data_IF_552498363810
#
_entry.id   IF_552498363810
#
_cell.length_a   1.000
_cell.length_b   1.000
_cell.length_c   1.000
_cell.angle_alpha   90.00
_cell.angle_beta   90.00
_cell.angle_gamma   90.00
#
_symmetry.space_group_name_H-M   'P 1'
#
loop_
_entity.id
_entity.type
_entity.pdbx_description
1 polymer ?
#
# COMPACT_ATOMS: atom_id res chain seq x y z
N UNK A 1 -1.51 -49.51 14.35
CA UNK A 1 -2.47 -48.27 14.38
C UNK A 1 -1.79 -47.03 15.29
N UNK A 2 -1.69 -47.52 16.52
CA UNK A 2 -0.49 -46.05 16.97
C UNK A 2 0.46 -45.23 16.48
N UNK A 3 1.40 -45.94 15.61
CA UNK A 3 2.38 -45.10 15.10
C UNK A 3 1.79 -44.57 13.76
N UNK A 4 0.74 -44.54 13.20
CA UNK A 4 0.33 -43.61 12.06
C UNK A 4 -0.70 -42.76 12.79
N UNK A 5 -1.08 -42.63 13.92
CA UNK A 5 -1.61 -41.57 14.88
C UNK A 5 -0.48 -40.74 15.22
N UNK A 6 0.52 -41.23 15.90
CA UNK A 6 1.19 -40.22 16.71
C UNK A 6 2.26 -39.83 15.02
N UNK A 7 2.13 -40.20 13.83
CA UNK A 7 2.56 -39.21 12.92
C UNK A 7 1.90 -38.08 12.46
N UNK A 8 0.06 -38.36 12.22
CA UNK A 8 -0.68 -37.57 12.19
C UNK A 8 -0.70 -36.23 13.14
N UNK A 9 -0.44 -36.56 14.52
CA UNK A 9 -0.92 -35.60 15.83
C UNK A 9 0.82 -34.67 15.37
N UNK A 10 1.66 -35.43 14.84
CA UNK A 10 3.13 -34.54 14.82
C UNK A 10 3.02 -33.50 13.90
N UNK A 11 2.44 -34.26 12.64
CA UNK A 11 2.29 -33.46 11.37
C UNK A 11 1.35 -32.44 11.48
N UNK A 12 0.16 -32.63 12.65
CA UNK A 12 -0.92 -31.17 13.02
C UNK A 12 -0.05 -30.11 13.80
N UNK A 13 0.42 -30.62 14.62
CA UNK A 13 0.98 -29.85 15.45
C UNK A 13 2.35 -28.58 15.13
N UNK A 14 2.87 -29.56 13.36
CA UNK A 14 3.76 -29.13 12.69
C UNK A 14 3.14 -28.01 12.09
N UNK A 15 1.87 -28.23 11.29
CA UNK A 15 1.26 -27.57 10.58
C UNK A 15 0.99 -26.09 11.26
N UNK A 16 0.52 -26.35 12.64
CA UNK A 16 -0.19 -25.31 13.61
C UNK A 16 1.26 -24.31 13.89
N UNK A 17 2.17 -25.06 14.54
CA UNK A 17 3.49 -24.08 14.61
C UNK A 17 3.55 -23.19 13.05
N UNK A 18 3.80 -24.05 11.74
CA UNK A 18 4.22 -22.97 10.84
C UNK A 18 3.25 -22.06 10.50
N UNK A 19 1.45 -22.23 11.18
CA UNK A 19 0.55 -21.36 10.41
C UNK A 19 0.82 -20.24 11.83
N UNK A 20 0.94 -20.49 13.36
CA UNK A 20 1.20 -19.16 14.08
C UNK A 20 2.10 -18.41 13.40
N UNK A 21 4.09 -19.24 13.14
CA UNK A 21 4.79 -18.37 12.37
C UNK A 21 4.45 -17.23 11.43
N UNK A 22 3.55 -17.70 10.44
CA UNK A 22 3.01 -17.04 9.58
C UNK A 22 2.34 -16.15 9.69
N UNK A 23 1.11 -15.97 11.21
CA UNK A 23 0.51 -15.07 11.46
C UNK A 23 1.20 -14.49 12.32
N UNK A 24 2.48 -14.66 12.86
CA UNK A 24 2.89 -13.70 13.88
C UNK A 24 3.69 -12.41 13.67
N UNK A 25 4.75 -13.24 12.21
CA UNK A 25 5.92 -12.16 11.59
C UNK A 25 4.77 -11.15 10.35
N UNK A 26 5.93 -9.93 11.52
CA UNK A 26 5.29 -8.67 10.25
C UNK A 26 5.97 -9.18 8.86
N UNK A 27 4.69 -9.17 7.86
CA UNK A 27 5.41 -9.09 6.74
C UNK A 27 6.50 -8.74 6.16
N UNK A 28 7.33 -9.19 5.21
CA UNK A 28 8.54 -8.18 5.09
C UNK A 28 8.41 -6.91 4.70
N UNK A 29 7.38 -6.79 3.65
CA UNK A 29 6.67 -5.01 3.58
C UNK A 29 6.32 -4.34 4.62
N UNK A 30 6.00 -4.68 5.85
CA UNK A 30 5.65 -4.13 6.89
C UNK A 30 6.90 -3.97 7.31
N UNK A 31 8.20 -4.63 7.49
CA UNK A 31 9.46 -4.15 7.95
C UNK A 31 10.35 -2.93 7.05
N UNK A 32 10.09 -3.28 5.59
CA UNK A 32 10.95 -2.50 4.95
C UNK A 32 10.22 -1.29 4.03
N UNK A 33 8.65 -1.23 4.80
CA UNK A 33 7.74 -0.42 4.25
C UNK A 33 7.85 0.89 4.04
N UNK A 34 8.06 2.04 3.18
CA UNK A 34 8.06 3.31 3.48
C UNK A 34 7.03 3.60 4.76
N UNK A 35 7.35 4.45 5.77
CA UNK A 35 6.70 4.56 7.05
C UNK A 35 5.59 6.08 6.73
N UNK A 36 4.12 5.20 6.64
CA UNK A 36 3.13 6.79 5.89
C UNK A 36 3.69 7.78 7.02
N UNK A 37 4.01 8.78 6.09
CA UNK A 37 3.51 10.29 6.71
C UNK A 37 2.14 10.54 6.49
N UNK A 38 1.71 11.24 7.81
CA UNK A 38 0.04 11.77 7.53
C UNK A 38 0.69 12.88 7.85
N UNK A 39 -0.44 13.47 7.33
CA UNK A 39 -0.91 14.95 7.05
C UNK A 39 -2.49 15.39 6.55
N UNK A 40 -3.38 16.06 7.00
CA UNK A 40 -4.66 16.90 6.39
C UNK A 40 -4.28 17.30 5.20
N UNK A 41 -5.21 18.00 3.95
CA UNK A 41 -4.83 18.79 3.26
C UNK A 41 -4.72 20.06 3.48
N UNK A 42 -3.33 20.50 3.11
CA UNK A 42 -3.14 21.79 4.06
C UNK A 42 -2.00 21.79 4.79
N UNK A 43 -1.52 20.20 5.58
CA UNK A 43 -0.93 20.54 6.46
C UNK A 43 0.37 19.78 5.82
N UNK A 44 1.35 20.22 5.76
CA UNK A 44 2.84 20.30 5.65
C UNK A 44 2.97 18.44 5.91
N UNK A 45 3.01 17.70 5.35
CA UNK A 45 3.42 15.85 5.78
C UNK A 45 5.51 16.07 5.37
N UNK A 46 5.64 16.05 6.94
CA UNK A 46 7.29 15.42 6.72
C UNK A 46 7.32 13.78 6.70
N UNK A 47 7.77 13.58 5.47
CA UNK A 47 8.31 12.14 5.61
C UNK A 47 10.07 12.46 6.12
N UNK A 48 10.67 11.16 6.11
CA UNK A 48 11.99 10.79 6.28
C UNK A 48 13.06 11.54 5.01
N UNK A 49 12.63 11.56 4.22
CA UNK A 49 13.69 12.25 2.53
C UNK A 49 12.93 13.57 2.26
N UNK A 50 11.82 13.85 2.70
CA UNK A 50 10.85 14.87 1.92
C UNK A 50 10.02 15.30 2.86
N UNK A 51 9.61 17.09 2.29
CA UNK A 51 8.44 17.39 3.25
C UNK A 51 7.31 17.68 2.04
N UNK A 52 6.13 17.73 2.17
CA UNK A 52 5.09 18.14 0.95
C UNK A 52 4.12 18.76 1.39
N UNK A 53 3.71 19.29 1.32
CA UNK A 53 2.25 19.52 1.72
C UNK A 53 1.25 19.62 -0.08
N UNK A 54 -0.24 18.98 0.50
CA UNK A 54 -1.20 18.67 -0.26
C UNK A 54 -1.98 20.25 -0.24
N UNK A 55 -1.65 21.53 -1.53
CA UNK A 55 -2.90 21.55 -1.63
C UNK A 55 -4.03 22.17 -1.51
N UNK A 56 -4.41 21.21 -2.77
CA UNK A 56 -5.91 20.84 -3.18
C UNK A 56 -6.34 19.91 -3.46
N UNK A 57 -6.88 18.83 -3.69
CA UNK A 57 -7.59 18.24 -4.52
C UNK A 57 -9.24 18.01 -5.04
N UNK A 58 -8.98 17.61 -6.55
CA UNK A 58 -9.93 18.09 -7.61
C UNK A 58 -9.96 17.11 -8.35
N UNK A 59 -11.35 16.52 -8.51
CA UNK A 59 -12.21 15.76 -9.30
C UNK A 59 -12.29 16.02 -10.77
N UNK A 60 -12.12 14.64 -11.33
CA UNK A 60 -12.52 15.09 -13.05
C UNK A 60 -13.09 14.12 -13.62
N UNK A 61 -13.78 13.87 -14.90
CA UNK A 61 -14.01 12.67 -15.51
C UNK A 61 -12.49 12.35 -16.33
N UNK A 62 -12.30 13.30 -17.08
CA UNK A 62 -11.46 13.71 -18.37
C UNK A 62 -10.42 14.39 -17.55
N UNK A 63 -9.11 13.67 -17.94
CA UNK A 63 -8.00 14.30 -17.68
C UNK A 63 -7.09 14.72 -18.86
N UNK A 64 -7.08 15.84 -19.50
CA UNK A 64 -5.84 16.27 -19.73
C UNK A 64 -4.55 16.45 -20.02
N UNK A 65 -3.90 15.98 -20.64
CA UNK A 65 -2.40 15.75 -20.27
C UNK A 65 -1.43 16.16 -21.25
N UNK A 66 -0.70 17.24 -21.81
CA UNK A 66 0.49 17.85 -22.61
C UNK A 66 1.43 17.07 -22.00
N UNK A 67 2.45 16.30 -23.04
CA UNK A 67 3.28 15.41 -23.00
C UNK A 67 4.01 15.63 -24.35
N UNK A 68 5.44 16.53 -24.52
CA UNK A 68 6.22 16.37 -25.31
C UNK A 68 5.76 17.02 -26.35
N UNK A 69 5.28 17.91 -26.30
CA UNK A 69 4.24 18.69 -27.73
C UNK A 69 2.90 17.96 -28.47
N UNK A 70 2.95 16.65 -27.87
CA UNK A 70 1.31 15.77 -27.73
C UNK A 70 0.64 15.95 -26.99
N UNK A 71 -1.36 15.92 -27.29
CA UNK A 71 -1.97 16.32 -25.93
C UNK A 71 -3.03 15.26 -25.81
N UNK A 72 -2.71 14.70 -24.59
CA UNK A 72 -3.75 13.55 -24.54
C UNK A 72 -4.70 13.64 -23.54
N UNK A 73 -5.92 12.73 -24.08
CA UNK A 73 -7.13 13.05 -22.70
C UNK A 73 -7.39 11.62 -22.50
N UNK A 74 -7.35 11.58 -21.36
CA UNK A 74 -7.17 10.08 -20.36
C UNK A 74 -8.32 10.31 -19.88
N UNK A 75 -8.84 9.28 -19.85
CA UNK A 75 -10.28 8.45 -19.48
C UNK A 75 -10.33 7.24 -18.19
N UNK A 76 -11.23 7.15 -17.59
CA UNK A 76 -11.26 5.99 -16.37
C UNK A 76 -12.61 5.11 -16.13
N UNK A 77 -12.80 3.98 -15.71
CA UNK A 77 -14.02 3.95 -15.86
C UNK A 77 -15.16 4.66 -14.52
N UNK A 78 -13.85 5.22 -13.20
CA UNK A 78 -13.78 6.02 -12.33
C UNK A 78 -14.10 7.44 -12.25
N UNK A 79 -13.76 8.28 -11.58
CA UNK A 79 -13.54 9.93 -11.24
C UNK A 79 -12.17 9.76 -11.37
N UNK A 80 -11.20 10.48 -11.73
CA UNK A 80 -9.81 11.34 -11.34
C UNK A 80 -9.86 11.97 -10.06
N UNK A 81 -9.02 12.02 -9.33
CA UNK A 81 -8.60 12.54 -8.36
C UNK A 81 -7.08 12.89 -8.72
N UNK A 82 -7.09 14.28 -8.46
CA UNK A 82 -5.74 15.02 -9.12
C UNK A 82 -5.71 15.50 -7.66
N UNK A 83 -4.44 15.90 -7.22
CA UNK A 83 -3.88 16.14 -5.80
C UNK A 83 -2.78 17.49 -6.04
N UNK A 84 -3.11 18.26 -6.16
CA UNK A 84 -1.54 19.27 -6.07
C UNK A 84 -0.62 19.63 -5.05
N UNK A 85 0.41 19.43 -5.13
CA UNK A 85 1.56 19.20 -3.86
C UNK A 85 2.33 20.22 -4.33
N UNK A 86 3.08 21.08 -3.26
CA UNK A 86 4.17 21.76 -3.19
C UNK A 86 4.88 20.80 -2.23
N UNK A 87 6.29 21.13 -2.58
CA UNK A 87 7.46 20.61 -1.93
C UNK A 87 8.41 21.29 -1.58
#
# INVERSE_FOLDING_TARGET
>A
MMRKLANIVLLLVAVSLCYGLQVSKPHYGDLVGPIPARGSLGDMAVGRSFEVRAEKVEFARKLKVDKFGDSKVLTTGGIWAVVTVEF
#
